data_IF_815384735874
#
_entry.id   IF_815384735874
#
_cell.length_a   1.000
_cell.length_b   1.000
_cell.length_c   1.000
_cell.angle_alpha   90.00
_cell.angle_beta   90.00
_cell.angle_gamma   90.00
#
_symmetry.space_group_name_H-M   'P 1'
#
loop_
_entity.id
_entity.type
_entity.pdbx_description
1 polymer ?
#
# COMPACT_ATOMS: atom_id res chain seq x y z
N UNK A 1 -17.28 -3.72 11.69
CA UNK A 1 -16.75 -2.60 10.87
C UNK A 1 -15.29 -2.23 10.70
N UNK A 2 -15.04 -1.94 9.31
CA UNK A 2 -13.55 -1.78 8.98
C UNK A 2 -13.01 -0.36 9.45
N UNK A 3 -12.24 -0.25 10.41
CA UNK A 3 -11.08 0.62 10.80
C UNK A 3 -10.52 1.15 9.82
N UNK A 4 -9.28 0.28 9.10
CA UNK A 4 -8.27 0.74 8.23
C UNK A 4 -8.13 -0.21 6.84
N UNK A 5 -7.31 0.05 5.91
CA UNK A 5 -7.07 -0.83 5.09
C UNK A 5 -5.66 -0.83 4.79
N UNK A 6 -5.13 -1.77 4.41
CA UNK A 6 -3.50 -2.07 4.15
C UNK A 6 -3.42 -3.25 2.88
N UNK A 7 -2.22 -2.96 2.17
CA UNK A 7 -2.25 -3.57 0.65
C UNK A 7 -0.50 -3.60 0.27
N UNK A 8 -0.16 -4.68 0.07
CA UNK A 8 0.79 -4.83 -0.25
C UNK A 8 0.92 -4.77 -2.24
N UNK A 9 1.99 -4.23 -3.20
CA UNK A 9 1.67 -4.22 -4.62
C UNK A 9 0.35 -4.57 -4.82
N UNK A 10 -0.80 -3.39 -4.79
CA UNK A 10 -1.88 -3.33 -5.13
C UNK A 10 -1.78 -3.37 -6.02
N UNK A 11 -2.95 -3.84 -7.39
CA UNK A 11 -2.61 -3.14 -8.65
C UNK A 11 -4.35 -3.70 -9.46
N UNK A 12 -4.26 -3.48 -10.77
CA UNK A 12 -5.43 -4.11 -11.21
C UNK A 12 -4.99 -5.77 -11.88
N UNK A 13 -4.96 -6.48 -10.50
CA UNK A 13 -5.48 -8.13 -10.57
C UNK A 13 -6.38 -9.24 -11.09
N UNK A 14 -7.53 -8.09 -10.82
CA UNK A 14 -9.16 -8.31 -10.59
C UNK A 14 -9.69 -8.89 -12.03
N UNK A 15 -9.76 -9.93 -12.83
CA UNK A 15 -10.89 -10.20 -13.77
C UNK A 15 -12.15 -9.50 -13.61
N UNK A 16 -12.82 -8.88 -14.83
CA UNK A 16 -14.02 -8.04 -14.25
C UNK A 16 -14.50 -6.95 -13.12
N UNK A 17 -13.08 -6.79 -12.81
CA UNK A 17 -13.37 -5.52 -11.85
C UNK A 17 -12.35 -4.58 -12.31
N UNK A 18 -12.58 -3.38 -12.47
CA UNK A 18 -11.67 -2.30 -12.38
C UNK A 18 -11.45 -1.77 -10.93
N UNK A 19 -10.18 -1.57 -10.37
CA UNK A 19 -9.68 -1.55 -8.88
C UNK A 19 -9.90 0.06 -9.22
N UNK A 20 -9.59 0.35 -9.46
CA UNK A 20 -9.12 2.38 -9.82
C UNK A 20 -10.68 2.69 -9.53
N UNK A 21 -11.43 2.24 -10.65
CA UNK A 21 -12.98 2.93 -10.09
C UNK A 21 -13.62 2.45 -9.04
N UNK A 22 -13.45 1.53 -8.65
CA UNK A 22 -14.25 0.49 -7.15
C UNK A 22 -13.69 1.57 -5.97
N UNK A 23 -12.26 1.74 -5.90
CA UNK A 23 -11.60 2.23 -4.49
C UNK A 23 -11.39 3.78 -4.48
N UNK A 24 -12.30 4.72 -5.90
CA UNK A 24 -12.67 5.90 -5.65
C UNK A 24 -13.37 6.66 -4.31
N UNK A 25 -14.21 6.04 -3.69
CA UNK A 25 -15.45 5.89 -2.46
C UNK A 25 -14.67 5.62 -0.89
N UNK A 26 -13.43 5.04 -1.50
CA UNK A 26 -12.19 4.54 -0.05
C UNK A 26 -12.19 5.91 0.68
N UNK A 27 -13.07 5.45 2.35
CA UNK A 27 -13.01 7.04 3.16
C UNK A 27 -12.64 6.37 4.20
N UNK A 28 -11.67 5.91 4.15
CA UNK A 28 -10.79 4.73 5.42
C UNK A 28 -9.14 5.00 5.27
N UNK A 29 -8.60 4.90 6.61
CA UNK A 29 -6.78 5.05 6.46
C UNK A 29 -6.37 3.71 5.75
N UNK A 30 -5.81 4.08 4.48
CA UNK A 30 -5.56 3.04 3.77
C UNK A 30 -4.19 2.87 3.56
N UNK A 31 -3.06 2.20 4.31
CA UNK A 31 -1.70 2.06 3.50
C UNK A 31 -1.46 1.22 2.58
N UNK A 32 -0.82 1.57 1.49
CA UNK A 32 -0.37 1.08 0.37
C UNK A 32 1.52 0.85 0.43
N UNK A 33 1.93 0.41 -0.11
CA UNK A 33 2.93 0.12 -0.36
C UNK A 33 3.85 -1.30 -1.52
N UNK A 34 4.78 -0.91 -1.85
CA UNK A 34 5.36 -1.82 -3.03
C UNK A 34 6.48 -2.14 -2.89
N UNK A 35 7.38 -2.59 -4.12
CA UNK A 35 8.65 -2.36 -4.79
C UNK A 35 8.82 -1.01 -5.07
N UNK A 36 9.93 -0.64 -5.23
CA UNK A 36 10.89 0.73 -5.54
C UNK A 36 9.98 0.95 -7.41
N UNK A 37 10.29 -0.06 -8.17
CA UNK A 37 9.82 -0.15 -9.44
C UNK A 37 8.04 -0.45 -9.36
N UNK A 38 7.22 -0.36 -8.51
CA UNK A 38 6.01 -0.27 -8.44
C UNK A 38 5.28 0.84 -7.85
N UNK A 39 6.16 1.72 -7.07
CA UNK A 39 5.98 3.13 -6.54
C UNK A 39 4.72 3.78 -7.53
N UNK A 40 5.74 3.95 -8.64
CA UNK A 40 4.53 4.70 -9.37
C UNK A 40 3.32 4.41 -9.92
N UNK A 41 3.32 2.87 -10.63
CA UNK A 41 2.00 2.40 -10.96
C UNK A 41 0.85 2.80 -9.36
N UNK A 42 1.03 1.79 -8.30
CA UNK A 42 1.24 1.88 -6.94
C UNK A 42 0.29 3.47 -6.53
N UNK A 43 1.15 4.97 -6.81
CA UNK A 43 0.59 5.84 -6.77
C UNK A 43 -0.20 6.47 -8.06
N UNK A 44 -0.36 6.16 -9.06
CA UNK A 44 -1.21 6.21 -10.22
C UNK A 44 -2.65 5.28 -9.87
N UNK A 45 -2.61 4.43 -9.06
CA UNK A 45 -3.79 3.47 -8.62
C UNK A 45 -4.66 4.16 -7.84
N UNK A 46 -3.56 4.78 -6.47
CA UNK A 46 -4.35 5.63 -5.77
C UNK A 46 -4.79 6.83 -5.49
N UNK A 47 -4.53 7.48 -6.99
CA UNK A 47 -4.57 9.26 -7.52
C UNK A 47 -5.78 9.90 -7.44
N UNK A 48 -6.81 8.70 -7.26
CA UNK A 48 -8.10 9.04 -7.30
C UNK A 48 -9.34 8.95 -6.41
N UNK A 49 -8.09 7.88 -4.89
CA UNK A 49 -8.60 8.00 -3.63
C UNK A 49 -8.39 9.50 -3.03
N UNK A 50 -8.94 9.61 -2.03
CA UNK A 50 -8.61 10.96 -1.00
C UNK A 50 -7.49 10.98 -0.77
N UNK A 51 -6.94 11.94 -0.92
CA UNK A 51 -5.07 11.34 -0.41
C UNK A 51 -5.14 11.65 1.61
N UNK A 52 -6.11 12.41 1.98
CA UNK A 52 -6.31 12.54 3.42
C UNK A 52 -6.55 10.98 3.90
N UNK A 53 -6.92 10.14 3.39
CA UNK A 53 -6.95 8.73 3.34
C UNK A 53 -5.50 7.86 3.26
N UNK A 54 -4.57 8.63 2.43
CA UNK A 54 -3.61 7.30 1.39
C UNK A 54 -2.43 7.72 2.09
N UNK A 55 -1.98 6.44 3.08
CA UNK A 55 -0.15 6.54 3.41
C UNK A 55 0.14 5.41 2.35
N UNK A 56 0.84 5.94 1.38
CA UNK A 56 1.94 5.08 0.74
C UNK A 56 3.61 5.27 1.09
N UNK A 57 3.56 4.13 1.23
CA UNK A 57 5.46 4.18 1.57
C UNK A 57 6.28 3.44 0.25
N UNK A 58 6.58 4.37 -0.28
CA UNK A 58 7.84 3.87 -0.94
C UNK A 58 9.18 3.92 -0.68
N UNK A 59 9.68 2.68 -0.77
CA UNK A 59 10.85 1.95 -0.64
C UNK A 59 11.72 3.07 -0.93
N UNK A 60 13.37 2.89 -0.53
CA UNK A 60 15.02 3.53 -0.82
C UNK A 60 15.74 2.35 -1.30
N UNK A 61 15.38 1.99 -1.16
CA UNK A 61 15.80 0.03 -1.71
C UNK A 61 15.07 -0.49 -2.42
N UNK A 62 15.56 -1.61 -3.84
CA UNK A 62 14.77 -2.38 -4.50
C UNK A 62 13.45 -3.12 -4.41
N UNK A 63 13.53 -3.56 -2.91
CA UNK A 63 12.15 -3.88 -2.06
C UNK A 63 11.79 -5.13 -3.21
N UNK A 64 10.48 -5.91 -2.69
CA UNK A 64 10.06 -6.59 -3.38
C UNK A 64 8.38 -6.66 -3.88
N UNK A 65 7.87 -7.41 -4.59
CA UNK A 65 6.21 -7.76 -4.69
C UNK A 65 5.76 -8.41 -3.33
N UNK A 66 4.61 -7.29 -3.26
CA UNK A 66 3.99 -8.12 -2.16
C UNK A 66 4.30 -8.00 -0.81
N UNK A 67 3.34 -8.90 0.13
CA UNK A 67 3.40 -8.95 1.44
C UNK A 67 4.81 -9.21 1.90
N UNK A 68 5.46 -10.29 0.95
CA UNK A 68 7.23 -10.38 0.74
C UNK A 68 8.12 -9.65 1.33
N UNK A 69 7.03 -8.03 1.18
CA UNK A 69 8.35 -7.03 1.73
C UNK A 69 8.49 -6.85 3.20
N UNK A 70 7.71 -7.94 3.90
CA UNK A 70 8.07 -7.77 4.75
C UNK A 70 8.49 -9.28 5.80
N UNK A 71 9.48 -9.65 4.99
CA UNK A 71 10.04 -11.01 5.03
C UNK A 71 11.57 -10.56 5.69
N UNK A 72 12.41 -11.03 6.62
CA UNK A 72 13.46 -10.98 7.36
C UNK A 72 14.76 -11.35 6.46
N UNK A 73 14.69 -11.72 5.13
CA UNK A 73 15.26 -12.23 3.92
C UNK A 73 14.81 -10.64 2.84
N UNK A 74 14.29 -10.31 2.86
CA UNK A 74 13.65 -9.03 1.87
C UNK A 74 14.62 -7.82 2.44
N UNK A 75 15.68 -7.24 1.29
CA UNK A 75 16.43 -6.51 1.24
C UNK A 75 15.51 -4.86 1.83
N UNK A 76 16.04 -4.17 3.35
CA UNK A 76 14.57 -3.29 3.69
C UNK A 76 13.86 -3.51 4.91
N UNK A 77 13.37 -4.79 4.31
CA UNK A 77 12.01 -5.27 5.51
C UNK A 77 12.17 -4.47 6.85
N UNK A 78 12.77 -4.04 7.45
CA UNK A 78 13.13 -3.49 9.05
C UNK A 78 12.31 -1.85 8.66
N UNK A 79 11.96 -1.43 7.56
CA UNK A 79 11.82 -0.14 6.82
C UNK A 79 10.47 0.35 6.86
N UNK A 80 9.84 -1.41 6.19
CA UNK A 80 8.33 -1.85 6.16
C UNK A 80 7.89 -1.84 7.15
N UNK A 81 8.16 -2.54 8.11
CA UNK A 81 7.98 -3.29 9.15
C UNK A 81 7.47 -1.92 10.40
N UNK A 82 8.14 -0.56 10.44
CA UNK A 82 8.58 0.60 11.28
C UNK A 82 7.37 1.18 10.38
N UNK A 83 7.47 1.56 9.26
CA UNK A 83 5.85 2.10 8.85
C UNK A 83 4.36 2.09 8.55
N UNK A 84 5.02 0.47 8.64
CA UNK A 84 3.30 -0.57 8.44
C UNK A 84 2.94 -0.32 10.23
N UNK A 85 3.64 -0.73 11.00
CA UNK A 85 3.69 -0.64 12.85
C UNK A 85 2.90 0.60 12.91
N UNK A 86 3.70 1.63 12.31
CA UNK A 86 3.68 3.67 12.57
C UNK A 86 2.13 3.70 12.15
N UNK A 87 1.54 3.41 11.16
CA UNK A 87 0.07 3.13 10.46
C UNK A 87 -0.56 2.14 11.01
N UNK A 88 -0.62 0.84 12.09
CA UNK A 88 -1.40 0.42 12.56
C UNK A 88 -1.76 1.30 14.05
N UNK A 89 -0.56 1.56 14.60
CA UNK A 89 -0.61 2.34 15.85
C UNK A 89 -1.78 3.35 16.55
N UNK A 90 -1.40 3.98 14.54
CA UNK A 90 -2.01 5.25 14.48
C UNK A 90 -4.07 4.94 14.12
N UNK A 91 -4.18 4.11 14.01
CA UNK A 91 -5.14 3.58 13.06
C UNK A 91 -6.01 2.58 14.03
N UNK A 92 -6.01 2.16 15.11
CA UNK A 92 -5.99 1.62 16.29
C UNK A 92 -7.96 0.99 17.03
#
# INVERSE_FOLDING_TARGET
KIKAVAAFSPGEYLTGINLTETIKPLNKPTFVTSSQRESEPVEKLMRYVNPTYVNQYKPTVAGIHGSRALWNSTEGYEDYWKVFKEFMLRNK
#
